data_IF_349647707199
#
_entry.id   IF_349647707199
#
_cell.length_a   1.000
_cell.length_b   1.000
_cell.length_c   1.000
_cell.angle_alpha   90.00
_cell.angle_beta   90.00
_cell.angle_gamma   90.00
#
_symmetry.space_group_name_H-M   'P 1'
#
loop_
_entity.id
_entity.type
_entity.pdbx_description
1 polymer ?
#
# COMPACT_ATOMS: atom_id res chain seq x y z
N UNK A 1 8.70 0.79 -7.94
CA UNK A 1 7.84 1.21 -8.96
C UNK A 1 7.09 0.47 -9.50
N UNK A 2 5.59 0.33 -10.16
CA UNK A 2 5.33 -0.12 -11.29
C UNK A 2 5.31 0.70 -12.26
N UNK A 3 5.31 0.71 -13.67
CA UNK A 3 5.24 1.49 -14.77
C UNK A 3 3.42 1.36 -15.30
N UNK A 4 2.56 0.38 -15.28
CA UNK A 4 1.31 0.18 -15.77
C UNK A 4 1.25 -1.21 -15.64
N UNK A 5 1.75 -2.39 -15.40
CA UNK A 5 1.19 -4.63 -14.89
C UNK A 5 1.04 -4.13 -13.64
N UNK A 6 1.58 -3.45 -13.29
CA UNK A 6 1.40 -4.10 -11.03
C UNK A 6 1.77 -2.76 -10.50
N UNK A 7 0.69 -3.08 -9.44
CA UNK A 7 1.00 -2.53 -8.11
C UNK A 7 1.79 -3.47 -7.05
N UNK A 8 2.46 -2.23 -6.15
CA UNK A 8 2.92 -3.21 -4.86
C UNK A 8 3.40 -2.35 -3.95
N UNK A 9 3.77 -3.22 -2.78
CA UNK A 9 4.37 -2.38 -1.92
C UNK A 9 5.37 -3.64 -0.99
N UNK A 10 6.25 -2.70 -0.96
CA UNK A 10 7.65 -3.42 -0.25
C UNK A 10 7.74 -2.96 1.13
N UNK A 11 8.55 -3.96 2.09
CA UNK A 11 8.72 -3.60 3.24
C UNK A 11 10.26 -3.60 3.20
N UNK A 12 11.03 -3.22 4.06
CA UNK A 12 12.51 -2.66 4.23
C UNK A 12 12.98 -2.76 5.33
N UNK A 13 13.94 -3.91 5.69
CA UNK A 13 14.19 -3.80 7.23
C UNK A 13 14.85 -2.65 7.56
N UNK A 14 14.63 -2.42 8.66
CA UNK A 14 15.50 -1.02 9.45
C UNK A 14 16.84 -1.36 8.89
N UNK A 15 18.01 -0.18 8.76
CA UNK A 15 19.22 -0.51 8.47
C UNK A 15 19.76 0.76 7.16
N UNK A 16 20.88 1.23 6.56
CA UNK A 16 21.15 2.08 5.74
C UNK A 16 20.77 2.72 4.57
N UNK A 17 19.57 1.86 4.52
CA UNK A 17 18.68 2.25 3.01
C UNK A 17 19.34 2.13 1.82
N UNK A 18 19.10 2.15 0.86
CA UNK A 18 19.83 1.91 -0.65
C UNK A 18 19.42 0.29 -1.17
N UNK A 19 17.98 0.02 -0.70
CA UNK A 19 17.94 -1.52 -0.74
C UNK A 19 17.57 -1.43 -2.98
N UNK A 20 18.37 -2.15 -3.45
CA UNK A 20 17.36 -2.53 -4.80
C UNK A 20 15.66 -2.76 -4.66
N UNK A 21 15.10 -2.22 -5.32
CA UNK A 21 13.47 -2.63 -5.71
C UNK A 21 13.64 -3.41 -6.93
N UNK A 22 14.40 -3.51 -7.82
CA UNK A 22 14.03 -4.34 -8.83
C UNK A 22 13.93 -3.63 -9.73
N UNK A 23 13.27 -2.22 -10.17
CA UNK A 23 13.14 -1.30 -11.25
C UNK A 23 14.76 -0.78 -12.29
N UNK A 24 14.08 -0.93 -13.26
CA UNK A 24 13.30 -0.84 -14.52
C UNK A 24 13.50 -2.27 -14.75
N UNK A 25 13.62 -3.75 -14.46
CA UNK A 25 13.63 -4.95 -14.60
C UNK A 25 13.06 -5.61 -14.45
N UNK A 26 12.22 -5.53 -13.33
CA UNK A 26 11.40 -5.55 -12.44
C UNK A 26 9.87 -4.79 -12.43
N UNK A 27 8.70 -5.22 -12.70
CA UNK A 27 7.43 -4.77 -11.80
C UNK A 27 6.90 -5.60 -10.79
N UNK A 28 6.70 -5.23 -9.97
CA UNK A 28 6.14 -6.36 -8.70
C UNK A 28 7.33 -7.50 -8.17
N UNK A 29 6.75 -8.47 -8.63
CA UNK A 29 7.93 -9.45 -8.73
C UNK A 29 8.35 -10.37 -10.38
N UNK A 30 7.54 -9.34 -11.40
CA UNK A 30 7.46 -9.91 -12.64
C UNK A 30 8.45 -9.32 -13.64
N UNK A 31 9.11 -10.23 -14.42
CA UNK A 31 10.04 -9.46 -15.84
C UNK A 31 9.15 -8.12 -16.26
N UNK A 32 9.74 -7.21 -16.33
CA UNK A 32 9.51 -5.87 -16.94
C UNK A 32 9.87 -5.72 -18.53
N UNK A 33 11.50 -4.74 -17.88
CA UNK A 33 11.78 -4.71 -19.34
C UNK A 33 13.64 -5.34 -18.86
N UNK A 34 14.20 -5.22 -20.38
CA UNK A 34 15.55 -6.09 -20.71
C UNK A 34 15.41 -7.49 -19.85
N UNK A 35 17.06 -8.04 -19.26
CA UNK A 35 17.46 -9.06 -19.07
C UNK A 35 17.03 -9.06 -17.68
N UNK A 36 16.93 -9.72 -16.84
CA UNK A 36 16.50 -9.70 -15.03
C UNK A 36 18.24 -10.51 -14.74
N UNK A 37 18.59 -11.15 -15.64
CA UNK A 37 19.83 -11.80 -14.95
C UNK A 37 20.59 -12.38 -13.77
N UNK A 38 21.53 -11.68 -12.98
CA UNK A 38 21.51 -11.71 -11.20
C UNK A 38 21.44 -10.99 -10.57
N UNK A 39 20.47 -10.15 -11.26
CA UNK A 39 19.45 -8.62 -10.21
C UNK A 39 19.60 -9.62 -9.00
N UNK A 40 19.94 -8.43 -8.13
CA UNK A 40 18.97 -8.87 -6.30
C UNK A 40 18.32 -7.62 -6.21
N UNK A 41 17.37 -7.82 -6.08
CA UNK A 41 16.40 -7.36 -5.29
C UNK A 41 15.62 -7.83 -4.32
N UNK A 42 14.86 -6.40 -3.31
CA UNK A 42 13.94 -7.22 -2.21
C UNK A 42 12.83 -7.18 -3.57
N UNK A 43 11.96 -8.06 -3.36
CA UNK A 43 10.35 -8.15 -3.59
C UNK A 43 9.51 -7.84 -2.77
N UNK A 44 8.56 -7.15 -3.38
CA UNK A 44 7.31 -6.74 -2.65
C UNK A 44 6.67 -7.83 -2.35
N UNK A 45 6.25 -7.62 -0.69
CA UNK A 45 5.41 -8.12 0.40
C UNK A 45 4.07 -8.77 -0.06
N UNK A 46 3.33 -7.72 -1.11
CA UNK A 46 2.25 -7.73 -1.43
C UNK A 46 2.71 -6.41 -2.82
N UNK A 47 1.53 -7.67 -4.15
CA UNK A 47 1.60 -6.92 -5.41
C UNK A 47 0.02 -7.52 -6.12
N UNK A 48 -0.64 -6.49 -6.81
CA UNK A 48 -1.67 -7.01 -7.66
C UNK A 48 -1.65 -6.51 -8.83
N UNK A 49 -2.09 -6.70 -10.24
CA UNK A 49 -2.35 -6.52 -11.28
C UNK A 49 -3.05 -5.17 -11.58
N UNK A 50 -2.50 -4.26 -12.24
CA UNK A 50 -2.89 -3.14 -13.02
C UNK A 50 -4.11 -3.20 -13.90
N UNK A 51 -5.02 -3.71 -13.61
CA UNK A 51 -6.44 -4.40 -14.86
C UNK A 51 -7.32 -3.30 -14.98
N UNK A 52 -7.73 -2.05 -14.73
CA UNK A 52 -7.85 -0.85 -15.08
C UNK A 52 -9.11 -0.96 -13.99
N UNK A 53 -9.67 -1.33 -13.33
CA UNK A 53 -10.56 -1.66 -11.77
C UNK A 53 -9.99 -0.77 -11.00
N UNK A 54 -8.69 -0.80 -10.76
CA UNK A 54 -7.81 -0.51 -9.85
C UNK A 54 -6.24 -0.58 -10.57
N UNK A 55 -5.66 0.87 -10.39
CA UNK A 55 -4.42 1.37 -11.06
C UNK A 55 -3.51 2.35 -10.85
N UNK A 56 -3.70 2.41 -9.13
CA UNK A 56 -2.33 3.11 -8.86
C UNK A 56 -2.68 3.35 -6.93
N UNK A 57 -1.65 2.49 -6.38
CA UNK A 57 -1.82 2.46 -4.71
C UNK A 57 -1.52 3.65 -4.03
N UNK A 58 -2.88 4.09 -3.74
CA UNK A 58 -2.70 5.00 -3.33
C UNK A 58 -2.29 4.59 -1.24
N UNK A 59 -1.49 4.77 -0.59
CA UNK A 59 -1.22 4.73 0.22
C UNK A 59 -0.85 5.60 2.19
N UNK A 60 -0.17 5.07 2.57
CA UNK A 60 1.03 5.78 3.61
C UNK A 60 1.47 5.46 5.15
N UNK A 61 0.18 4.89 5.71
CA UNK A 61 0.24 5.11 6.89
C UNK A 61 -0.27 3.70 7.70
N UNK A 62 0.77 3.35 8.83
CA UNK A 62 0.60 2.24 9.70
C UNK A 62 -0.50 3.04 11.01
N UNK A 63 -1.76 2.45 11.37
CA UNK A 63 -2.81 2.55 12.09
C UNK A 63 -2.15 3.11 13.43
N UNK A 64 -2.01 3.89 14.03
CA UNK A 64 -1.47 3.95 15.56
C UNK A 64 -2.82 4.30 16.58
N UNK A 65 -3.44 4.30 16.21
CA UNK A 65 -4.76 5.07 17.10
C UNK A 65 -5.34 4.20 18.01
N UNK A 66 -6.52 4.19 18.65
CA UNK A 66 -6.77 3.14 19.86
C UNK A 66 -8.77 3.18 19.33
N UNK A 67 -9.11 3.63 18.27
CA UNK A 67 -10.63 3.28 18.18
C UNK A 67 -10.81 2.23 17.79
N UNK A 68 -9.49 1.83 16.90
CA UNK A 68 -10.18 0.52 15.34
C UNK A 68 -8.57 -0.65 16.04
N UNK A 69 -9.07 -0.79 17.39
CA UNK A 69 -7.23 -1.59 17.96
C UNK A 69 -7.34 -2.91 16.69
N UNK A 70 -8.42 -3.33 16.32
CA UNK A 70 -7.57 -4.27 15.04
C UNK A 70 -6.95 -4.19 14.00
N UNK A 71 -7.12 -2.42 14.01
CA UNK A 71 -5.75 -2.36 12.84
C UNK A 71 -4.83 -1.91 13.39
N UNK A 72 -4.53 -2.08 14.87
CA UNK A 72 -3.07 -1.30 15.67
C UNK A 72 -2.04 -2.18 14.45
N UNK A 73 -0.97 -1.52 14.25
CA UNK A 73 0.34 -1.53 13.23
C UNK A 73 0.29 -2.22 11.93
N UNK A 74 -1.26 -2.40 11.89
CA UNK A 74 -1.62 -2.24 9.74
C UNK A 74 -1.09 -1.20 9.42
N UNK A 75 -0.62 -1.69 8.12
CA UNK A 75 -0.08 -0.76 7.07
C UNK A 75 -1.54 -0.51 6.15
N UNK A 76 -2.38 1.06 6.10
CA UNK A 76 -3.78 0.87 5.96
C UNK A 76 -3.37 1.56 4.11
N UNK A 77 -3.63 1.86 3.12
CA UNK A 77 -3.44 1.86 2.10
C UNK A 77 -5.22 1.72 1.15
N UNK A 78 -5.02 2.08 -0.30
CA UNK A 78 -5.96 1.84 -1.15
C UNK A 78 -5.46 1.86 -1.63
N UNK A 79 -6.74 2.05 -3.41
CA UNK A 79 -6.39 2.26 -4.89
C UNK A 79 -6.89 3.45 -5.38
N UNK A 80 -6.61 3.89 -6.03
CA UNK A 80 -6.31 5.62 -6.33
C UNK A 80 -8.24 5.26 -7.00
N UNK A 81 -7.94 4.13 -8.01
CA UNK A 81 -9.03 4.33 -9.01
C UNK A 81 -10.60 3.48 -8.29
N UNK A 82 -10.54 2.74 -7.84
CA UNK A 82 -11.14 1.81 -7.22
C UNK A 82 -11.82 2.18 -5.78
N UNK A 83 -10.94 3.01 -4.95
CA UNK A 83 -11.01 3.63 -3.98
C UNK A 83 -11.17 2.78 -2.89
N UNK A 84 -11.06 1.45 -3.09
CA UNK A 84 -11.38 0.54 -1.86
C UNK A 84 -10.03 0.43 -0.85
N UNK A 85 -10.16 0.78 0.54
CA UNK A 85 -9.81 0.98 1.35
C UNK A 85 -9.25 -0.78 1.89
N UNK A 86 -7.91 -1.03 2.19
CA UNK A 86 -6.99 -1.89 2.45
C UNK A 86 -6.60 -2.11 3.71
N UNK A 87 -5.52 -3.07 4.12
CA UNK A 87 -4.43 -3.28 5.38
C UNK A 87 -3.62 -4.74 5.12
N UNK A 88 -2.48 -4.39 5.49
CA UNK A 88 -1.39 -5.18 5.77
C UNK A 88 -1.23 -5.31 6.83
N UNK A 89 -0.87 -6.43 7.42
CA UNK A 89 -0.19 -6.74 8.67
C UNK A 89 1.03 -8.03 8.85
N UNK A 90 2.35 -6.91 8.69
CA UNK A 90 3.02 -7.80 8.80
C UNK A 90 3.49 -8.87 10.22
N UNK A 91 3.47 -10.15 9.94
CA UNK A 91 3.19 -11.26 10.70
C UNK A 91 4.52 -12.46 9.83
N UNK A 92 5.85 -12.27 10.63
CA UNK A 92 6.76 -13.31 10.98
C UNK A 92 7.64 -13.26 9.07
N UNK A 93 7.36 -11.85 8.31
CA UNK A 93 8.03 -11.19 7.78
C UNK A 93 6.76 -11.66 6.19
N UNK A 94 5.89 -11.95 6.60
CA UNK A 94 4.94 -12.45 5.42
C UNK A 94 3.76 -11.17 5.92
N UNK A 95 3.33 -10.21 4.97
CA UNK A 95 2.57 -9.51 4.87
C UNK A 95 0.57 -10.50 4.70
N UNK A 96 -0.22 -10.29 5.88
CA UNK A 96 -1.54 -10.88 5.52
C UNK A 96 -2.24 -9.29 5.38
N UNK A 97 -3.15 -9.73 4.08
CA UNK A 97 -3.99 -8.69 3.63
C UNK A 97 -5.37 -8.84 4.20
N UNK A 98 -6.13 -7.51 4.34
CA UNK A 98 -7.24 -7.45 4.39
C UNK A 98 -8.01 -6.63 4.15
N UNK A 99 -9.25 -6.56 3.03
CA UNK A 99 -10.20 -5.40 3.12
C UNK A 99 -10.71 -5.03 4.25
N UNK A 100 -11.02 -3.43 4.06
CA UNK A 100 -11.50 -2.77 5.07
C UNK A 100 -13.16 -2.60 5.05
N UNK A 101 -13.60 -2.64 3.79
CA UNK A 101 -15.15 -2.30 3.02
C UNK A 101 -14.99 -0.89 2.77
N UNK A 102 -15.05 0.26 3.45
CA UNK A 102 -14.90 1.53 3.20
C UNK A 102 -14.12 1.52 1.59
N UNK A 103 -15.02 2.48 0.98
CA UNK A 103 -14.81 2.93 -0.83
C UNK A 103 -14.45 4.18 -0.07
N UNK A 104 -13.19 5.09 -0.91
CA UNK A 104 -12.99 6.56 -1.03
C UNK A 104 -12.51 7.27 -2.52
N UNK A 105 -13.63 7.41 -3.21
CA UNK A 105 -13.42 7.57 -4.04
C UNK A 105 -12.25 8.64 -4.90
N UNK A 106 -11.60 8.63 -5.85
CA UNK A 106 -10.22 9.40 -6.05
C UNK A 106 -9.61 9.59 -4.82
N UNK A 107 -8.90 8.55 -4.19
CA UNK A 107 -8.05 8.15 -2.99
C UNK A 107 -7.04 9.08 -3.17
N UNK A 108 -6.41 9.84 -2.97
CA UNK A 108 -5.20 10.71 -2.99
C UNK A 108 -4.30 10.40 -1.74
N UNK A 109 -4.62 10.33 -0.67
CA UNK A 109 -4.18 10.29 0.51
C UNK A 109 -4.41 9.99 1.40
N UNK A 110 -3.57 9.72 2.64
CA UNK A 110 -4.50 9.44 4.04
C UNK A 110 -3.60 10.61 4.93
N UNK A 111 -4.07 10.86 6.19
CA UNK A 111 -3.79 11.85 7.35
C UNK A 111 -3.78 11.12 8.96
N UNK A 112 -3.14 11.17 9.08
CA UNK A 112 -3.06 11.20 10.72
C UNK A 112 -3.66 12.06 11.85
N UNK A 113 -3.91 12.10 12.60
CA UNK A 113 -4.66 13.19 13.94
C UNK A 113 -3.75 12.43 15.23
N UNK A 114 -3.24 13.66 16.32
CA UNK A 114 -2.44 13.76 17.29
C UNK A 114 -2.96 12.40 18.08
N UNK A 115 -3.82 11.37 17.69
CA UNK A 115 -4.62 10.80 18.80
C UNK A 115 -4.01 9.10 18.27
N UNK A 116 -3.26 9.54 16.76
CA UNK A 116 -3.02 7.94 15.80
C UNK A 116 -4.64 8.00 15.00
N UNK A 117 -5.34 8.47 15.00
CA UNK A 117 -6.48 8.06 13.86
C UNK A 117 -6.47 8.76 12.48
N UNK A 118 -6.87 7.93 11.80
CA UNK A 118 -6.75 7.69 10.19
C UNK A 118 -8.07 8.48 9.38
N UNK A 119 -7.65 9.23 8.39
CA UNK A 119 -8.44 10.08 7.74
C UNK A 119 -7.85 10.01 6.12
N UNK A 120 -8.92 9.70 5.47
CA UNK A 120 -8.40 9.35 3.86
C UNK A 120 -8.89 10.53 3.08
N UNK A 121 -8.13 11.11 2.16
CA UNK A 121 -8.15 12.31 1.77
C UNK A 121 -8.67 12.07 0.03
N UNK A 122 -9.59 12.29 -0.60
CA UNK A 122 -10.21 12.41 -1.93
C UNK A 122 -9.80 13.69 -2.21
N UNK A 123 -9.47 13.77 -4.01
CA UNK A 123 -9.30 14.56 -4.85
C UNK A 123 -10.75 15.29 -5.15
N UNK A 124 -12.23 14.64 -4.74
CA UNK A 124 -13.36 15.16 -4.88
C UNK A 124 -13.43 16.26 -4.03
N UNK A 125 -12.60 15.93 -3.08
CA UNK A 125 -12.71 17.32 -1.86
C UNK A 125 -13.02 17.01 -0.55
N UNK A 126 -13.91 15.78 -0.34
CA UNK A 126 -13.85 15.26 0.83
C UNK A 126 -12.88 14.53 1.80
N UNK A 127 -12.61 14.79 3.14
CA UNK A 127 -11.93 13.92 3.78
C UNK A 127 -12.76 13.40 4.93
N UNK A 128 -12.34 11.90 4.83
CA UNK A 128 -13.55 10.68 5.83
C UNK A 128 -12.75 10.51 6.72
N UNK A 129 -12.80 10.03 7.87
CA UNK A 129 -12.54 10.06 9.16
C UNK A 129 -12.64 8.43 9.16
N UNK A 130 -11.78 7.68 9.61
CA UNK A 130 -11.96 6.09 10.01
C UNK A 130 -12.62 5.87 10.72
N UNK A 131 -13.74 5.60 11.30
CA UNK A 131 -14.70 4.47 12.55
C UNK A 131 -14.25 3.20 12.25
N UNK A 132 -14.77 2.65 13.84
CA UNK A 132 -15.03 1.55 14.14
C UNK A 132 -16.01 0.91 13.36
N UNK A 133 -15.92 0.14 12.82
CA UNK A 133 -17.62 -1.19 12.06
C UNK A 133 -18.69 -1.25 13.40
#
# INVERSE_FOLDING_TARGET
>A
MGQGSWEEIDVLPPGPGGANLGWDLLEGSHPFEGEVGDLRSVLPVYEYPHDGAVCAVTGGYVYRGRAIPELRGAYVFGDFCDGALQALVLRDGRAVHRELGPVVPALASFGEDADGELYALSLEGPLYRLLPA
#
